data_IF_386966950365
#
_entry.id   IF_386966950365
#
_cell.length_a   1.000
_cell.length_b   1.000
_cell.length_c   1.000
_cell.angle_alpha   90.00
_cell.angle_beta   90.00
_cell.angle_gamma   90.00
#
_symmetry.space_group_name_H-M   'P 1'
#
loop_
_entity.id
_entity.type
_entity.pdbx_description
1 polymer ?
#
# COMPACT_ATOMS: atom_id res chain seq x y z
N UNK A 1 1.55 -10.48 77.22
CA UNK A 1 1.21 -10.42 75.39
C UNK A 1 2.28 -8.94 75.34
N UNK A 2 3.07 -9.00 74.99
CA UNK A 2 3.44 -8.73 74.06
C UNK A 2 3.44 -7.88 73.05
N UNK A 3 4.28 -6.84 72.51
CA UNK A 3 5.83 -6.63 72.62
C UNK A 3 6.11 -4.95 72.20
N UNK A 4 6.76 -4.80 73.10
CA UNK A 4 8.55 -4.19 72.74
C UNK A 4 8.66 -3.27 71.23
N UNK A 5 9.42 -2.92 70.47
CA UNK A 5 10.69 -1.74 71.00
C UNK A 5 10.53 -0.67 70.46
N UNK A 6 11.78 0.42 70.98
CA UNK A 6 11.92 1.64 70.13
C UNK A 6 13.46 1.04 69.64
N UNK A 7 13.39 2.14 68.26
CA UNK A 7 14.36 2.77 67.11
C UNK A 7 15.49 1.42 66.71
N UNK A 8 16.28 1.32 65.93
CA UNK A 8 17.65 2.73 65.56
C UNK A 8 17.56 3.09 64.39
N UNK A 9 18.12 4.80 64.36
CA UNK A 9 19.54 4.91 64.62
C UNK A 9 20.86 5.14 63.35
N UNK A 10 21.09 6.16 63.26
CA UNK A 10 21.98 6.75 62.36
C UNK A 10 22.61 5.57 60.77
N UNK A 11 23.02 6.48 60.15
CA UNK A 11 24.24 7.42 59.87
C UNK A 11 24.04 7.75 58.64
N UNK A 12 24.18 9.01 58.04
CA UNK A 12 25.48 10.48 58.66
C UNK A 12 26.39 10.14 56.80
N UNK A 13 26.18 11.14 56.34
CA UNK A 13 27.11 12.37 55.41
C UNK A 13 26.59 12.86 54.47
N UNK A 14 26.76 14.00 54.82
CA UNK A 14 26.69 15.22 53.94
C UNK A 14 28.04 15.31 53.19
N UNK A 15 27.80 15.57 51.83
CA UNK A 15 28.74 16.90 51.23
C UNK A 15 28.10 17.00 49.84
N UNK A 16 27.97 18.19 49.30
CA UNK A 16 27.61 18.58 48.15
C UNK A 16 29.28 19.03 47.05
N UNK A 17 28.88 18.35 46.27
CA UNK A 17 29.83 18.93 44.91
C UNK A 17 29.12 18.28 43.27
N UNK A 18 28.66 19.06 42.88
CA UNK A 18 28.76 20.02 41.83
C UNK A 18 29.20 19.42 40.62
N UNK A 19 28.89 18.94 39.72
CA UNK A 19 29.28 18.71 37.96
C UNK A 19 30.02 18.10 37.38
N UNK A 20 29.94 16.93 36.44
CA UNK A 20 30.10 16.51 35.86
C UNK A 20 29.02 15.75 34.52
N UNK A 21 28.54 16.65 33.66
CA UNK A 21 27.82 15.83 32.69
C UNK A 21 28.34 14.36 31.87
N UNK A 22 27.78 13.88 31.03
CA UNK A 22 28.19 13.33 29.85
C UNK A 22 26.70 13.32 29.12
N UNK A 23 26.76 14.17 27.71
CA UNK A 23 26.56 13.84 26.65
C UNK A 23 25.67 12.43 26.52
N UNK A 24 24.79 13.19 25.55
CA UNK A 24 24.49 12.63 24.09
C UNK A 24 24.38 11.50 24.06
N UNK A 25 23.52 10.71 24.19
CA UNK A 25 22.78 9.38 23.68
C UNK A 25 21.58 9.73 23.89
N UNK A 26 20.82 10.34 23.09
CA UNK A 26 19.04 10.45 22.93
C UNK A 26 18.65 9.32 22.39
N UNK A 27 18.23 8.57 23.43
CA UNK A 27 17.40 7.15 23.29
C UNK A 27 16.53 7.34 22.98
N UNK A 28 16.02 6.90 21.46
CA UNK A 28 14.81 7.73 20.84
C UNK A 28 13.87 6.69 21.73
N UNK A 29 12.80 7.59 22.83
CA UNK A 29 12.05 6.54 23.44
C UNK A 29 10.88 5.70 22.75
N UNK A 30 10.81 5.07 23.63
CA UNK A 30 9.80 4.14 23.35
C UNK A 30 7.96 4.38 22.94
N UNK A 31 7.82 6.11 23.73
CA UNK A 31 6.87 6.59 23.60
C UNK A 31 6.22 6.59 21.96
N UNK A 32 6.67 6.45 20.80
CA UNK A 32 6.07 6.00 19.55
C UNK A 32 4.93 4.85 19.33
N UNK A 33 5.68 3.65 20.17
CA UNK A 33 4.72 2.60 19.84
C UNK A 33 3.91 2.58 21.17
N UNK A 34 3.63 3.78 22.07
CA UNK A 34 2.49 3.61 23.43
C UNK A 34 1.87 4.88 22.73
N UNK A 35 1.53 5.20 21.49
CA UNK A 35 0.45 6.64 21.05
C UNK A 35 -0.05 5.49 19.92
N UNK A 36 0.17 3.70 19.43
CA UNK A 36 -0.60 3.56 18.32
C UNK A 36 -2.08 3.02 18.64
N UNK A 37 -3.06 3.83 17.97
CA UNK A 37 -4.51 3.21 18.51
C UNK A 37 -5.21 3.07 17.48
N UNK A 38 -6.34 2.21 16.76
CA UNK A 38 -7.31 2.48 15.80
C UNK A 38 -8.14 3.24 16.20
N UNK A 39 -8.35 3.89 17.49
CA UNK A 39 -9.56 4.84 17.93
C UNK A 39 -9.39 6.02 17.83
N UNK A 40 -8.00 6.82 17.24
CA UNK A 40 -7.62 8.05 17.05
C UNK A 40 -9.06 9.06 16.12
N UNK A 41 -9.53 9.74 17.06
CA UNK A 41 -10.88 10.77 16.77
C UNK A 41 -10.54 12.19 16.04
N UNK A 42 -10.93 12.35 15.27
CA UNK A 42 -11.62 13.87 14.83
C UNK A 42 -12.77 14.83 15.18
N UNK A 43 -12.40 16.15 15.25
CA UNK A 43 -13.58 16.56 15.57
C UNK A 43 -14.46 17.53 14.65
N UNK A 44 -14.69 17.16 13.64
CA UNK A 44 -15.33 18.87 12.85
C UNK A 44 -16.17 19.41 13.54
N UNK A 45 -16.46 20.48 13.20
CA UNK A 45 -17.53 21.45 13.72
C UNK A 45 -17.73 22.38 12.97
N UNK A 46 -19.21 22.52 12.78
CA UNK A 46 -20.07 23.60 11.78
C UNK A 46 -19.64 25.02 12.77
N UNK A 47 -19.51 25.33 13.90
CA UNK A 47 -20.33 26.82 14.24
C UNK A 47 -19.37 26.59 15.53
N UNK A 48 -18.22 27.74 16.08
CA UNK A 48 -17.83 28.64 17.33
C UNK A 48 -18.33 29.31 18.10
N UNK A 49 -18.75 28.93 18.78
CA UNK A 49 -19.14 30.34 20.16
C UNK A 49 -18.75 30.47 20.56
N UNK A 50 -18.37 32.05 20.34
CA UNK A 50 -17.26 32.59 21.45
C UNK A 50 -18.02 33.28 22.70
N UNK A 51 -17.90 32.98 23.96
CA UNK A 51 -18.56 33.69 25.07
C UNK A 51 -17.28 34.36 25.78
N UNK A 52 -16.65 33.67 27.05
CA UNK A 52 -15.78 33.74 27.16
C UNK A 52 -14.70 32.44 27.18
N UNK A 53 -15.11 31.39 26.92
CA UNK A 53 -14.08 30.42 26.13
C UNK A 53 -14.43 29.83 24.69
N UNK A 54 -14.37 29.65 23.98
CA UNK A 54 -14.34 28.92 22.52
C UNK A 54 -15.45 27.90 22.75
N UNK A 55 -16.40 27.53 22.67
CA UNK A 55 -17.25 26.42 22.44
C UNK A 55 -17.34 26.17 21.18
N UNK A 56 -16.98 24.81 20.87
CA UNK A 56 -17.99 24.04 19.20
C UNK A 56 -19.34 23.63 19.69
N UNK A 57 -20.09 23.98 18.31
CA UNK A 57 -21.03 23.53 18.23
C UNK A 57 -21.31 23.12 17.01
N UNK A 58 -22.55 21.79 17.10
CA UNK A 58 -22.27 20.94 16.11
C UNK A 58 -21.34 20.26 16.07
N UNK A 59 -20.70 19.33 16.46
CA UNK A 59 -19.45 18.03 15.99
C UNK A 59 -19.90 16.71 16.16
N UNK A 60 -19.15 16.49 14.65
CA UNK A 60 -19.02 14.94 14.55
C UNK A 60 -17.95 14.49 14.90
N UNK A 61 -18.07 13.37 15.65
CA UNK A 61 -16.80 12.27 15.92
C UNK A 61 -16.90 11.46 14.25
N UNK A 62 -15.42 11.28 13.65
CA UNK A 62 -14.70 10.56 12.70
C UNK A 62 -13.25 10.28 13.12
N UNK A 63 -13.25 8.86 12.50
CA UNK A 63 -11.98 8.37 12.91
C UNK A 63 -11.72 9.21 11.74
N UNK A 64 -10.04 9.30 12.64
CA UNK A 64 -8.88 10.33 12.18
C UNK A 64 -8.30 10.03 10.69
N UNK A 65 -7.56 8.84 10.76
CA UNK A 65 -7.11 8.59 10.04
C UNK A 65 -8.23 8.32 8.56
N UNK A 66 -9.40 7.87 8.23
CA UNK A 66 -9.90 7.74 7.20
C UNK A 66 -10.70 9.01 6.65
N UNK A 67 -10.75 9.72 7.14
CA UNK A 67 -11.56 10.92 7.12
C UNK A 67 -10.64 12.09 6.69
N UNK A 68 -9.04 12.22 7.23
CA UNK A 68 -7.95 12.99 6.90
C UNK A 68 -7.55 12.55 5.21
N UNK A 69 -7.29 11.00 5.12
CA UNK A 69 -7.35 10.64 3.85
C UNK A 69 -8.07 10.71 2.78
N UNK A 70 -9.41 11.10 3.18
CA UNK A 70 -10.55 11.38 2.04
C UNK A 70 -10.62 12.59 1.88
N UNK A 71 -10.55 13.55 3.09
CA UNK A 71 -10.84 14.96 3.08
C UNK A 71 -9.89 16.37 3.01
N UNK A 72 -8.45 15.79 3.18
CA UNK A 72 -7.76 16.57 3.62
C UNK A 72 -7.15 17.47 2.33
N UNK A 73 -6.86 18.63 2.01
CA UNK A 73 -6.66 19.61 0.94
C UNK A 73 -5.36 19.00 0.12
N UNK A 74 -4.17 18.46 1.69
CA UNK A 74 -2.60 17.93 0.87
C UNK A 74 -2.33 16.78 2.10
N UNK A 75 -2.11 15.86 0.93
CA UNK A 75 -1.42 14.61 1.55
C UNK A 75 0.08 14.68 0.79
N UNK A 76 1.12 14.27 1.93
CA UNK A 76 2.55 14.24 1.89
C UNK A 76 2.96 13.22 2.63
N UNK A 77 3.60 12.38 1.59
CA UNK A 77 4.35 10.84 1.80
C UNK A 77 5.45 10.84 1.78
N UNK A 78 6.31 9.60 3.05
CA UNK A 78 7.82 9.34 2.52
C UNK A 78 7.09 8.15 1.06
N UNK A 79 8.49 7.90 0.50
CA UNK A 79 8.38 6.49 -0.21
C UNK A 79 7.67 4.99 0.04
N UNK A 80 7.80 4.38 1.67
CA UNK A 80 7.43 3.62 1.86
C UNK A 80 5.78 3.65 2.33
N UNK A 81 4.87 5.22 1.85
CA UNK A 81 3.63 5.43 2.77
C UNK A 81 3.57 5.08 4.14
N UNK A 82 4.48 5.00 5.02
CA UNK A 82 4.61 4.77 6.43
C UNK A 82 4.07 6.48 7.18
N UNK A 83 5.30 7.42 6.70
CA UNK A 83 4.71 8.45 7.11
C UNK A 83 3.54 9.48 6.38
N UNK A 84 2.06 9.82 6.87
CA UNK A 84 1.66 10.66 6.02
C UNK A 84 1.36 11.94 6.85
N UNK A 85 1.74 12.75 6.11
CA UNK A 85 1.27 14.22 6.76
C UNK A 85 0.54 15.03 5.90
N UNK A 86 -0.90 15.57 6.56
CA UNK A 86 -2.27 16.00 6.35
C UNK A 86 -1.81 17.86 6.51
N UNK A 87 -2.54 17.81 5.28
CA UNK A 87 -1.90 19.80 5.07
C UNK A 87 -1.26 20.44 6.32
N UNK A 88 -0.28 20.02 6.04
CA UNK A 88 1.32 20.14 6.26
C UNK A 88 1.33 20.37 7.78
N UNK A 89 0.86 19.98 8.74
CA UNK A 89 0.87 19.84 10.27
C UNK A 89 0.02 18.95 11.16
N UNK A 90 -0.70 17.96 10.78
CA UNK A 90 -0.88 16.86 10.77
C UNK A 90 -0.04 15.31 10.67
N UNK A 91 0.63 14.91 11.46
CA UNK A 91 1.11 13.61 10.89
C UNK A 91 0.71 12.12 11.74
N UNK A 92 0.79 11.29 10.53
CA UNK A 92 0.05 10.16 10.73
C UNK A 92 1.40 9.10 10.71
N UNK A 93 1.20 8.23 11.39
CA UNK A 93 2.57 7.03 11.66
C UNK A 93 1.61 6.09 11.19
N UNK A 94 1.88 5.10 10.36
CA UNK A 94 1.62 3.54 10.25
C UNK A 94 2.43 2.74 10.12
N UNK A 95 2.56 1.66 11.40
CA UNK A 95 3.77 1.08 11.34
C UNK A 95 3.84 -0.30 10.12
N UNK A 96 2.79 -0.49 10.01
CA UNK A 96 2.72 -1.76 8.56
C UNK A 96 2.62 -0.76 7.20
N UNK A 97 3.77 -0.59 6.42
CA UNK A 97 3.83 0.00 5.16
C UNK A 97 2.79 -0.86 3.98
N UNK A 98 2.50 -1.58 4.49
CA UNK A 98 1.62 -2.64 3.21
C UNK A 98 0.00 -2.14 3.33
N UNK A 99 -0.41 -1.64 4.92
CA UNK A 99 -1.57 -1.22 5.51
C UNK A 99 -1.32 0.05 5.14
N UNK A 100 -0.55 1.11 5.14
CA UNK A 100 -0.81 2.52 4.92
C UNK A 100 -0.84 2.51 3.11
N UNK A 101 0.00 1.71 2.15
CA UNK A 101 -0.10 1.46 0.96
C UNK A 101 -2.07 1.45 0.07
N UNK A 102 -2.24 0.20 1.30
CA UNK A 102 -3.64 -0.49 1.00
C UNK A 102 -4.58 0.75 1.15
N UNK A 103 -4.63 1.71 2.31
CA UNK A 103 -5.45 2.71 2.21
C UNK A 103 -5.27 3.68 1.76
N UNK A 104 -4.18 4.30 1.69
CA UNK A 104 -3.62 5.24 0.73
C UNK A 104 -4.38 4.66 -1.01
N UNK A 105 -4.13 3.81 -1.38
CA UNK A 105 -4.57 3.28 -2.63
C UNK A 105 -6.47 3.44 -2.97
N UNK A 106 -7.02 3.03 -1.57
CA UNK A 106 -8.41 3.03 -1.60
C UNK A 106 -8.88 4.33 -1.79
N UNK A 107 -8.47 5.22 -0.66
CA UNK A 107 -8.34 6.77 -0.22
C UNK A 107 -8.47 7.55 -1.57
N UNK A 108 -7.18 6.84 -2.60
CA UNK A 108 -6.97 7.62 -3.82
C UNK A 108 -8.22 7.04 -4.70
N UNK A 109 -8.83 5.79 -4.81
CA UNK A 109 -9.86 5.50 -5.68
C UNK A 109 -11.13 5.67 -5.64
N UNK A 110 -11.56 6.58 -4.25
CA UNK A 110 -12.50 6.45 -3.65
C UNK A 110 -12.68 8.10 -3.81
N UNK A 111 -11.19 8.74 -3.58
CA UNK A 111 -11.49 10.16 -4.13
C UNK A 111 -12.01 10.60 -5.46
N UNK A 112 -11.34 9.81 -6.70
CA UNK A 112 -11.63 9.49 -8.23
C UNK A 112 -12.58 9.59 -8.29
N UNK A 113 -13.37 8.43 -7.84
CA UNK A 113 -15.06 7.91 -8.24
C UNK A 113 -15.97 9.02 -7.63
N UNK A 114 -15.66 9.58 -6.33
CA UNK A 114 -16.30 10.58 -5.91
C UNK A 114 -16.41 11.76 -6.73
N UNK A 115 -15.33 11.85 -7.38
CA UNK A 115 -15.24 13.41 -8.38
C UNK A 115 -15.89 12.93 -9.63
N UNK A 116 -15.71 11.93 -9.95
CA UNK A 116 -16.29 11.66 -11.45
C UNK A 116 -17.66 11.69 -11.28
N UNK A 117 -18.52 10.50 -10.16
CA UNK A 117 -19.68 10.85 -10.13
C UNK A 117 -20.37 12.31 -9.85
N UNK A 118 -19.53 13.08 -8.84
CA UNK A 118 -19.81 14.83 -8.40
C UNK A 118 -20.14 15.55 -9.71
N UNK A 119 -19.24 15.11 -10.98
CA UNK A 119 -18.81 16.16 -12.06
C UNK A 119 -20.10 15.67 -13.24
N UNK A 120 -20.33 14.21 -13.05
CA UNK A 120 -21.54 13.79 -13.84
C UNK A 120 -23.10 14.39 -13.02
N UNK A 121 -23.24 14.64 -11.82
CA UNK A 121 -24.15 15.16 -10.97
C UNK A 121 -24.02 16.79 -11.42
N UNK A 122 -23.35 17.40 -11.31
CA UNK A 122 -23.25 18.75 -11.76
C UNK A 122 -23.67 18.98 -12.86
N UNK A 123 -22.51 17.77 -14.23
CA UNK A 123 -22.76 18.21 -15.75
C UNK A 123 -24.27 18.15 -16.11
N UNK A 124 -25.00 17.26 -15.21
CA UNK A 124 -26.72 17.23 -15.51
C UNK A 124 -27.25 18.23 -14.98
N UNK A 125 -27.17 18.82 -13.86
CA UNK A 125 -27.79 19.99 -13.53
C UNK A 125 -27.46 21.38 -14.61
N UNK A 126 -26.43 21.90 -15.09
CA UNK A 126 -25.90 22.46 -16.03
C UNK A 126 -26.33 22.13 -17.10
N UNK A 127 -27.00 20.91 -17.46
CA UNK A 127 -27.62 20.83 -18.98
C UNK A 127 -28.97 20.78 -19.07
N UNK A 128 -29.89 20.84 -17.47
CA UNK A 128 -30.77 20.78 -17.56
C UNK A 128 -31.88 22.37 -17.24
N UNK A 129 -30.56 23.21 -17.07
CA UNK A 129 -30.69 24.59 -16.88
C UNK A 129 -30.91 25.07 -18.61
N UNK A 130 -30.15 24.64 -18.95
CA UNK A 130 -30.43 24.89 -21.05
C UNK A 130 -31.39 24.29 -21.60
N UNK A 131 -31.77 23.28 -20.93
CA UNK A 131 -33.12 22.75 -21.55
C UNK A 131 -34.14 23.03 -21.35
N UNK A 132 -34.26 23.59 -20.66
CA UNK A 132 -35.83 24.46 -20.16
C UNK A 132 -36.82 24.82 -21.17
N UNK A 133 -36.08 25.04 -22.64
CA UNK A 133 -36.36 25.29 -23.74
C UNK A 133 -37.62 24.56 -24.49
N UNK A 134 -37.02 22.95 -24.80
CA UNK A 134 -37.05 22.10 -25.62
C UNK A 134 -37.10 20.88 -25.11
N UNK A 135 -37.87 20.61 -23.86
CA UNK A 135 -38.11 19.33 -23.58
C UNK A 135 -38.66 18.80 -22.46
N UNK A 136 -39.99 19.04 -22.91
CA UNK A 136 -41.01 18.66 -22.34
C UNK A 136 -41.71 16.84 -22.27
N UNK A 137 -40.90 16.24 -23.19
CA UNK A 137 -41.61 15.12 -23.87
C UNK A 137 -40.35 13.84 -23.44
N UNK A 138 -39.44 14.22 -22.69
CA UNK A 138 -38.69 13.14 -22.64
C UNK A 138 -38.23 12.50 -20.96
N UNK A 139 -39.07 13.15 -19.92
CA UNK A 139 -38.66 13.45 -18.54
C UNK A 139 -39.16 12.13 -17.96
N UNK A 140 -39.53 10.84 -18.14
CA UNK A 140 -39.31 9.78 -17.43
C UNK A 140 -38.29 8.97 -17.62
N UNK A 141 -37.44 9.17 -18.06
CA UNK A 141 -35.86 8.00 -18.20
C UNK A 141 -35.27 8.54 -17.07
N UNK A 142 -35.63 8.79 -15.93
CA UNK A 142 -34.62 9.17 -14.96
C UNK A 142 -33.66 7.66 -14.93
N UNK A 143 -32.36 7.56 -15.40
CA UNK A 143 -31.71 6.32 -15.66
C UNK A 143 -31.56 5.83 -14.04
N UNK A 144 -31.83 4.69 -14.09
CA UNK A 144 -31.21 4.19 -12.78
C UNK A 144 -30.01 3.56 -12.41
N UNK A 145 -29.42 4.59 -13.66
CA UNK A 145 -27.29 3.96 -13.10
C UNK A 145 -26.85 4.83 -12.52
N UNK A 146 -27.61 6.20 -12.43
CA UNK A 146 -26.64 7.23 -11.82
C UNK A 146 -26.91 6.47 -10.10
N UNK A 147 -28.17 6.82 -9.93
CA UNK A 147 -28.65 6.47 -8.80
C UNK A 147 -27.86 4.85 -7.80
N UNK A 148 -27.58 4.00 -8.51
CA UNK A 148 -27.26 2.78 -8.45
C UNK A 148 -25.23 3.31 -8.26
N UNK A 149 -24.45 3.84 -8.96
CA UNK A 149 -23.49 4.36 -8.88
C UNK A 149 -23.15 5.34 -7.52
N UNK A 150 -24.46 5.64 -7.10
CA UNK A 150 -24.31 7.11 -5.51
C UNK A 150 -24.30 6.11 -4.82
N UNK A 151 -25.29 5.29 -5.21
CA UNK A 151 -25.73 4.13 -3.91
C UNK A 151 -24.23 2.95 -3.51
N UNK A 152 -23.42 2.59 -4.73
CA UNK A 152 -22.35 2.38 -5.03
C UNK A 152 -21.13 2.49 -4.11
N UNK A 153 -20.83 3.82 -4.50
CA UNK A 153 -19.98 5.06 -4.00
C UNK A 153 -20.33 5.11 -2.34
N UNK A 154 -21.46 5.28 -1.93
CA UNK A 154 -21.86 5.34 -0.27
C UNK A 154 -21.28 3.93 0.40
N UNK A 155 -21.30 2.89 -0.53
CA UNK A 155 -21.41 1.50 0.40
C UNK A 155 -19.80 1.61 0.52
N UNK A 156 -18.86 1.76 0.09
CA UNK A 156 -17.80 1.79 -0.47
C UNK A 156 -17.14 2.65 0.28
N UNK A 157 -17.46 3.72 0.45
CA UNK A 157 -17.26 4.97 1.64
C UNK A 157 -17.31 4.65 2.66
N UNK A 158 -18.56 3.73 3.25
CA UNK A 158 -18.43 2.97 4.64
C UNK A 158 -17.86 2.32 5.01
N UNK A 159 -17.92 1.43 3.86
CA UNK A 159 -17.10 0.14 4.05
C UNK A 159 -15.55 0.86 4.83
N UNK A 160 -15.16 1.59 3.83
CA UNK A 160 -13.17 2.51 4.34
C UNK A 160 -13.20 3.21 5.21
N UNK A 161 -14.64 3.87 5.81
CA UNK A 161 -14.70 4.65 7.36
C UNK A 161 -15.10 3.33 8.68
N UNK A 162 -15.18 1.96 8.07
CA UNK A 162 -15.08 1.27 9.25
C UNK A 162 -13.73 0.74 9.20
N UNK A 163 -13.27 0.65 8.17
CA UNK A 163 -11.19 0.28 8.46
C UNK A 163 -10.65 0.28 9.78
N UNK A 164 -10.39 -0.56 10.28
CA UNK A 164 -9.71 -0.80 11.48
C UNK A 164 -8.39 -0.58 11.70
N UNK A 165 -7.15 -0.11 11.41
CA UNK A 165 -6.05 0.11 10.98
C UNK A 165 -5.47 1.20 12.47
N UNK A 166 -4.02 0.35 12.81
CA UNK A 166 -3.54 0.99 14.06
C UNK A 166 -1.81 1.65 13.13
N UNK A 167 -2.55 3.49 13.55
CA UNK A 167 -1.25 4.56 13.83
C UNK A 167 -1.49 5.27 14.98
N UNK A 168 -0.42 6.02 14.64
CA UNK A 168 -0.22 7.07 15.87
C UNK A 168 -0.75 8.20 15.09
N UNK A 169 -1.49 9.86 15.77
CA UNK A 169 -1.66 10.69 15.01
C UNK A 169 -0.81 11.56 16.51
N UNK A 170 0.11 12.39 15.66
CA UNK A 170 0.41 13.88 16.38
C UNK A 170 0.19 14.72 15.51
N UNK A 171 0.33 16.25 16.20
CA UNK A 171 -0.11 17.22 15.65
C UNK A 171 1.38 18.07 15.95
N UNK A 172 2.12 18.34 14.80
CA UNK A 172 3.97 18.63 14.30
C UNK A 172 4.34 20.07 15.21
N UNK A 173 5.22 20.28 15.39
CA UNK A 173 5.82 21.44 15.97
C UNK A 173 6.06 22.31 14.53
N UNK A 174 6.00 23.90 14.83
CA UNK A 174 6.31 24.68 13.98
C UNK A 174 8.19 24.38 13.49
N UNK A 175 8.79 23.99 14.36
CA UNK A 175 10.57 23.10 14.02
C UNK A 175 10.04 22.38 13.06
N UNK A 176 9.29 21.09 12.93
CA UNK A 176 8.87 20.12 12.12
C UNK A 176 8.42 20.39 10.84
N UNK A 177 7.81 21.32 11.37
CA UNK A 177 6.96 22.32 10.01
C UNK A 177 7.93 23.10 8.68
N UNK A 178 8.74 23.77 9.57
CA UNK A 178 9.90 23.98 8.41
C UNK A 178 11.17 23.39 7.68
N UNK A 179 11.10 22.23 8.39
CA UNK A 179 12.02 20.65 8.37
C UNK A 179 11.01 19.56 7.62
N UNK A 180 10.15 19.85 7.23
CA UNK A 180 8.54 18.84 6.77
C UNK A 180 9.64 18.11 5.42
N UNK A 181 10.26 18.87 4.51
CA UNK A 181 10.22 18.81 2.93
C UNK A 181 11.81 18.41 2.45
N UNK A 182 12.33 17.38 2.04
CA UNK A 182 13.56 17.14 1.73
C UNK A 182 14.09 18.09 0.61
N UNK A 183 13.29 18.62 -0.08
CA UNK A 183 13.38 19.81 -0.96
C UNK A 183 13.52 19.35 -2.79
N UNK A 184 13.45 20.30 -3.56
CA UNK A 184 13.85 19.60 -5.47
C UNK A 184 15.48 18.49 -5.56
N UNK A 185 16.25 18.35 -4.66
CA UNK A 185 17.39 17.21 -5.13
C UNK A 185 16.53 15.94 -4.69
N UNK A 186 15.04 15.62 -3.89
CA UNK A 186 15.01 14.56 -3.69
C UNK A 186 14.29 14.39 -5.01
N UNK A 187 13.81 15.37 -5.78
CA UNK A 187 13.08 14.33 -7.32
C UNK A 187 13.84 13.63 -8.12
N UNK A 188 14.05 12.61 -8.24
CA UNK A 188 14.70 11.64 -9.11
C UNK A 188 14.52 12.45 -10.66
N UNK A 189 15.34 11.69 -11.91
CA UNK A 189 15.11 12.62 -13.20
C UNK A 189 14.39 11.33 -13.76
N UNK A 190 14.55 9.90 -12.92
CA UNK A 190 14.21 8.78 -14.08
C UNK A 190 12.91 8.28 -13.18
N UNK A 191 11.77 8.08 -13.67
CA UNK A 191 10.85 7.14 -13.26
C UNK A 191 10.83 5.95 -13.38
N UNK A 192 11.69 5.18 -13.11
CA UNK A 192 11.88 3.77 -13.18
C UNK A 192 11.67 2.85 -12.12
N UNK A 193 9.99 2.55 -12.04
CA UNK A 193 9.47 1.47 -10.95
C UNK A 193 8.80 1.80 -10.34
N UNK A 194 8.17 3.35 -10.28
CA UNK A 194 6.90 3.60 -10.20
C UNK A 194 5.39 2.56 -9.83
N UNK A 195 5.18 2.36 -8.62
CA UNK A 195 3.88 1.52 -8.31
C UNK A 195 3.27 0.95 -9.61
N UNK A 196 2.73 0.16 -9.43
CA UNK A 196 0.99 -0.08 -10.47
C UNK A 196 -0.15 0.43 -9.95
N UNK A 197 0.10 0.49 -8.98
CA UNK A 197 -1.38 1.95 -8.66
C UNK A 197 -1.29 2.78 -8.63
N UNK A 198 -0.24 4.02 -9.11
CA UNK A 198 -0.06 4.98 -9.82
C UNK A 198 -0.46 4.78 -11.41
N UNK A 199 -0.68 3.74 -11.77
CA UNK A 199 -1.33 3.79 -13.28
C UNK A 199 -2.31 4.76 -13.63
N UNK A 200 -1.63 5.47 -15.10
CA UNK A 200 -2.97 6.73 -15.67
C UNK A 200 -3.24 7.69 -14.54
N UNK A 201 -1.91 8.63 -13.51
CA UNK A 201 -1.92 9.56 -13.12
C UNK A 201 -0.94 10.33 -13.25
N UNK A 202 -1.12 11.24 -13.99
CA UNK A 202 0.44 12.06 -14.92
C UNK A 202 1.12 12.46 -12.89
N UNK A 203 2.68 12.15 -13.57
CA UNK A 203 3.42 12.19 -12.40
C UNK A 203 4.41 13.43 -12.31
N UNK A 204 4.04 14.31 -11.83
CA UNK A 204 4.74 15.52 -12.05
C UNK A 204 6.07 15.58 -10.84
N UNK A 205 7.06 16.28 -11.14
CA UNK A 205 7.96 16.46 -10.03
C UNK A 205 7.46 17.59 -9.36
N UNK A 206 7.34 17.76 -7.57
CA UNK A 206 7.32 18.93 -7.23
C UNK A 206 8.47 20.08 -6.88
N UNK A 207 8.64 21.26 -7.60
CA UNK A 207 9.70 21.39 -7.59
C UNK A 207 10.05 22.44 -6.05
N UNK A 208 8.98 22.49 -5.23
CA UNK A 208 9.20 23.16 -3.74
C UNK A 208 9.36 22.25 -2.58
N UNK A 209 8.33 21.01 -2.83
CA UNK A 209 8.82 20.13 -1.43
C UNK A 209 9.62 19.21 -1.96
N UNK A 210 9.86 18.84 -2.94
CA UNK A 210 10.88 17.68 -3.58
C UNK A 210 9.44 16.53 -4.08
N UNK A 211 10.05 15.46 -4.09
CA UNK A 211 9.19 14.27 -4.58
C UNK A 211 8.41 13.99 -5.90
N UNK A 212 7.63 13.46 -6.04
CA UNK A 212 6.30 13.48 -7.32
C UNK A 212 4.75 13.77 -6.34
N UNK A 213 4.50 14.86 -7.38
CA UNK A 213 3.25 14.99 -7.11
C UNK A 213 2.02 14.30 -8.24
N UNK A 214 1.10 13.73 -7.85
CA UNK A 214 0.09 12.65 -7.71
C UNK A 214 -1.07 13.24 -7.53
N UNK A 215 -2.05 13.73 -8.99
CA UNK A 215 -3.30 14.60 -9.05
C UNK A 215 -2.93 16.00 -8.12
N UNK A 216 -4.25 16.38 -7.77
CA UNK A 216 -3.80 17.75 -7.11
C UNK A 216 -3.92 17.70 -5.79
N UNK A 217 -4.39 16.49 -4.71
CA UNK A 217 -3.58 16.60 -3.65
C UNK A 217 -3.14 15.83 -3.27
N UNK A 218 -2.13 14.59 -3.88
CA UNK A 218 -1.05 14.09 -2.93
C UNK A 218 0.55 14.44 -3.39
N UNK A 219 1.45 14.61 -2.92
CA UNK A 219 2.39 14.58 -3.30
C UNK A 219 3.44 13.25 -2.60
N UNK A 220 4.26 12.20 -3.12
CA UNK A 220 4.67 11.48 -3.03
C UNK A 220 6.22 11.17 -2.88
N UNK A 221 6.77 11.11 -1.94
CA UNK A 221 8.11 10.89 -1.16
C UNK A 221 8.60 12.23 -1.33
N UNK A 222 8.11 13.14 -0.89
CA UNK A 222 8.67 14.79 -0.72
C UNK A 222 9.11 14.61 0.95
N UNK A 223 8.47 13.99 2.10
CA UNK A 223 8.96 14.49 2.75
C UNK A 223 10.63 13.61 3.57
N UNK A 224 11.43 15.20 4.22
CA UNK A 224 12.28 14.80 4.85
C UNK A 224 12.27 13.30 5.73
N UNK A 225 13.24 12.49 5.55
CA UNK A 225 13.27 11.73 6.13
C UNK A 225 14.22 11.29 7.96
N UNK A 226 13.90 10.96 8.37
CA UNK A 226 14.64 11.04 10.01
C UNK A 226 14.96 9.65 9.55
N UNK A 227 14.50 8.52 8.93
CA UNK A 227 14.66 7.52 8.25
C UNK A 227 16.21 6.89 7.87
N UNK A 228 16.59 6.24 8.39
CA UNK A 228 18.16 5.37 7.25
C UNK A 228 18.26 5.85 5.52
N UNK A 229 18.55 6.27 5.28
CA UNK A 229 19.05 6.52 3.24
C UNK A 229 17.98 5.20 2.75
N UNK A 230 18.16 4.40 3.23
CA UNK A 230 18.13 2.88 2.22
C UNK A 230 16.63 2.79 2.65
N UNK A 231 16.16 2.89 3.76
CA UNK A 231 14.78 2.40 3.57
C UNK A 231 13.89 2.26 2.68
N UNK A 232 13.96 3.05 1.55
CA UNK A 232 13.37 2.96 0.54
C UNK A 232 13.65 2.05 -0.36
N UNK A 233 14.77 1.43 -0.38
CA UNK A 233 15.13 0.17 -1.21
C UNK A 233 15.10 -1.33 -0.40
N UNK A 234 14.42 -1.20 0.71
CA UNK A 234 14.76 -2.27 1.74
C UNK A 234 13.74 -3.68 0.76
N UNK A 235 14.31 -4.29 0.09
CA UNK A 235 13.25 -5.23 -0.22
C UNK A 235 13.49 -6.69 1.05
N UNK A 236 11.93 -6.94 1.35
CA UNK A 236 12.09 -8.00 2.59
C UNK A 236 11.04 -9.24 1.02
N UNK A 237 12.06 -10.54 1.34
CA UNK A 237 10.98 -11.63 0.94
C UNK A 237 9.78 -12.08 1.60
N UNK A 238 9.20 -12.12 0.37
CA UNK A 238 7.56 -12.16 0.62
C UNK A 238 7.34 -13.68 -0.28
N UNK A 239 6.42 -14.70 -0.16
CA UNK A 239 5.60 -15.60 -1.07
C UNK A 239 4.37 -14.82 -1.49
N UNK A 240 4.15 -15.02 -2.56
CA UNK A 240 2.66 -14.78 -3.00
C UNK A 240 1.57 -15.47 -2.23
N UNK A 241 0.70 -15.30 -1.47
CA UNK A 241 -0.55 -16.19 -1.37
C UNK A 241 -1.23 -16.38 -2.59
N UNK A 242 -1.46 -16.02 -3.36
CA UNK A 242 -2.45 -16.14 -5.03
C UNK A 242 -1.55 -17.30 -6.12
N UNK A 243 -0.01 -16.86 -6.43
CA UNK A 243 0.63 -17.56 -7.64
C UNK A 243 1.33 -18.12 -6.53
N UNK A 244 2.05 -17.92 -5.78
CA UNK A 244 3.63 -18.37 -4.81
C UNK A 244 4.34 -18.15 -5.65
N UNK A 245 4.92 -17.28 -6.04
CA UNK A 245 5.64 -16.23 -6.07
C UNK A 245 6.78 -16.11 -5.37
N UNK A 246 7.83 -16.61 -4.78
CA UNK A 246 8.79 -16.35 -3.89
C UNK A 246 9.67 -14.91 -4.11
N UNK A 247 9.45 -14.08 -3.68
CA UNK A 247 11.06 -13.01 -4.27
C UNK A 247 10.94 -12.14 -3.56
N UNK A 248 12.32 -10.87 -3.40
CA UNK A 248 12.37 -9.97 -2.27
C UNK A 248 11.53 -8.49 -2.99
N UNK A 249 10.47 -7.90 -2.63
CA UNK A 249 9.55 -6.98 -3.00
C UNK A 249 9.97 -5.67 -2.05
N UNK A 250 9.78 -4.78 -2.43
CA UNK A 250 9.24 -3.37 -1.52
C UNK A 250 8.30 -3.55 -0.98
N UNK A 251 7.78 -2.72 0.41
CA UNK A 251 6.37 -3.13 0.54
C UNK A 251 5.04 -2.42 -0.61
N UNK A 252 5.34 -1.38 -1.76
CA UNK A 252 5.04 -0.90 -2.60
C UNK A 252 4.95 -1.45 -3.91
N UNK A 253 6.01 -2.77 -4.32
CA UNK A 253 5.87 -3.33 -5.09
C UNK A 253 4.52 -4.47 -4.83
N UNK A 254 5.20 -4.85 -3.42
CA UNK A 254 3.96 -6.28 -3.08
C UNK A 254 2.77 -5.96 -3.32
N UNK A 255 2.40 -4.94 -2.74
CA UNK A 255 0.90 -4.44 -3.14
C UNK A 255 0.65 -3.96 -4.90
N UNK A 256 1.67 -3.69 -5.32
CA UNK A 256 1.20 -3.67 -7.22
C UNK A 256 1.25 -4.90 -7.28
N UNK A 257 2.13 -6.23 -6.80
CA UNK A 257 1.93 -7.43 -7.46
C UNK A 257 0.73 -7.82 -7.07
N UNK A 258 -0.08 -8.05 -5.81
CA UNK A 258 -1.09 -8.20 -5.65
C UNK A 258 -2.33 -7.81 -6.33
N UNK A 259 -2.17 -6.59 -6.76
CA UNK A 259 -3.49 -5.73 -7.29
C UNK A 259 -3.55 -6.85 -8.62
N UNK A 260 -1.81 -6.63 -9.64
CA UNK A 260 -2.26 -7.00 -10.84
C UNK A 260 -2.05 -8.93 -10.68
N UNK A 261 -1.34 -9.63 -9.73
CA UNK A 261 -1.92 -11.07 -9.95
C UNK A 261 -3.50 -11.38 -9.97
N UNK A 262 -3.14 -12.46 -10.79
CA UNK A 262 -4.20 -13.03 -11.42
C UNK A 262 -4.18 -14.47 -10.64
N UNK A 263 -5.50 -15.28 -10.14
CA UNK A 263 -5.27 -16.72 -9.24
C UNK A 263 -4.77 -17.26 -10.38
N UNK A 264 -3.98 -18.08 -10.25
CA UNK A 264 -3.83 -19.83 -11.47
C UNK A 264 -4.62 -20.57 -11.35
N UNK A 265 -5.98 -19.89 -12.40
CA UNK A 265 -6.90 -20.37 -12.59
C UNK A 265 -6.77 -21.71 -13.09
N UNK A 266 -7.37 -23.21 -13.03
CA UNK A 266 -6.83 -24.02 -13.77
C UNK A 266 -7.01 -23.83 -15.12
N UNK A 267 -6.05 -23.91 -16.05
CA UNK A 267 -6.10 -23.84 -17.71
C UNK A 267 -5.95 -25.05 -18.05
N UNK A 268 -7.80 -25.20 -18.09
CA UNK A 268 -7.78 -25.87 -19.00
C UNK A 268 -7.12 -25.59 -20.06
N UNK A 269 -6.39 -26.44 -20.44
CA UNK A 269 -5.60 -27.06 -21.88
C UNK A 269 -6.48 -27.82 -22.62
N UNK A 270 -7.49 -26.84 -23.26
CA UNK A 270 -8.40 -27.61 -24.53
C UNK A 270 -8.51 -26.45 -24.88
N UNK A 271 -8.47 -26.82 -26.47
CA UNK A 271 -8.98 -26.56 -28.15
C UNK A 271 -8.29 -25.05 -28.69
N UNK A 272 -7.16 -25.18 -29.68
CA UNK A 272 -7.13 -25.10 -31.08
C UNK A 272 -6.47 -25.86 -31.98
N UNK A 273 -7.39 -26.92 -32.28
CA UNK A 273 -6.47 -27.55 -33.21
C UNK A 273 -6.65 -26.94 -34.17
N UNK A 274 -5.49 -27.35 -35.32
CA UNK A 274 -5.66 -27.82 -36.27
C UNK A 274 -4.32 -29.06 -36.90
N UNK A 275 -5.05 -30.39 -37.43
CA UNK A 275 -3.43 -31.25 -37.46
C UNK A 275 -3.04 -31.25 -38.93
N UNK A 276 -2.60 -32.42 -39.73
CA UNK A 276 -3.26 -33.64 -39.68
C UNK A 276 -2.77 -34.94 -38.98
N UNK A 277 -3.50 -35.74 -38.75
CA UNK A 277 -3.96 -37.26 -38.77
C UNK A 277 -2.49 -38.06 -39.17
N UNK A 278 -3.30 -39.32 -37.74
CA UNK A 278 -2.34 -40.96 -38.31
C UNK A 278 -2.75 -41.52 -36.48
N UNK A 279 -4.13 -42.20 -37.18
CA UNK A 279 -4.72 -43.14 -35.97
C UNK A 279 -3.68 -44.20 -35.53
N UNK A 280 -3.48 -44.71 -34.37
CA UNK A 280 -4.76 -45.55 -33.32
C UNK A 280 -4.36 -45.42 -32.27
N UNK A 281 -5.19 -46.04 -31.14
CA UNK A 281 -5.41 -46.55 -29.72
C UNK A 281 -4.39 -47.68 -29.46
N UNK A 282 -4.50 -47.34 -28.07
CA UNK A 282 -4.11 -48.28 -27.01
C UNK A 282 -3.57 -48.34 -25.43
N UNK A 283 -4.27 -48.22 -24.32
CA UNK A 283 -3.58 -48.57 -23.17
C UNK A 283 -2.48 -48.30 -22.41
N UNK A 284 -2.60 -47.53 -21.44
CA UNK A 284 -2.01 -47.52 -20.66
C UNK A 284 -0.68 -48.58 -19.88
N UNK A 285 0.55 -48.51 -19.37
CA UNK A 285 1.44 -49.07 -18.51
C UNK A 285 2.03 -48.08 -17.96
N UNK A 286 2.12 -47.60 -16.68
CA UNK A 286 3.16 -46.71 -16.02
C UNK A 286 4.32 -47.75 -16.29
N UNK A 287 6.05 -46.67 -16.34
CA UNK A 287 6.67 -47.08 -15.30
C UNK A 287 7.95 -45.80 -16.01
N UNK A 288 8.45 -45.54 -15.25
CA UNK A 288 10.15 -44.68 -15.44
C UNK A 288 9.71 -43.47 -15.46
N UNK A 289 9.79 -42.56 -14.36
CA UNK A 289 9.95 -41.42 -14.46
C UNK A 289 11.61 -40.79 -14.48
N UNK A 290 12.45 -41.75 -15.13
CA UNK A 290 13.80 -41.88 -15.35
C UNK A 290 14.65 -41.62 -17.07
N UNK A 291 13.78 -42.18 -17.54
CA UNK A 291 13.39 -41.74 -19.29
C UNK A 291 13.88 -40.68 -20.02
N UNK A 292 15.10 -39.83 -20.44
CA UNK A 292 15.24 -38.81 -21.03
C UNK A 292 15.45 -38.89 -22.68
N UNK A 293 15.43 -37.94 -23.50
CA UNK A 293 15.51 -37.88 -24.75
C UNK A 293 16.70 -38.12 -25.00
N UNK A 294 17.71 -38.79 -25.60
CA UNK A 294 18.79 -39.24 -25.98
C UNK A 294 19.09 -39.16 -27.32
N UNK A 295 19.67 -38.68 -28.04
CA UNK A 295 19.99 -38.05 -29.80
C UNK A 295 21.60 -39.38 -29.71
N UNK A 296 21.37 -40.07 -30.52
CA UNK A 296 22.65 -41.09 -30.34
C UNK A 296 23.34 -40.83 -31.93
N UNK A 297 24.30 -39.93 -31.94
CA UNK A 297 24.81 -39.64 -32.76
C UNK A 297 25.35 -40.73 -33.99
N UNK A 298 25.88 -42.31 -33.90
CA UNK A 298 25.98 -43.27 -34.62
C UNK A 298 24.84 -43.53 -35.81
N UNK A 299 23.82 -44.05 -34.61
CA UNK A 299 22.32 -44.17 -35.67
C UNK A 299 21.17 -43.03 -36.05
N UNK A 300 21.33 -41.93 -35.30
CA UNK A 300 21.37 -40.82 -35.62
C UNK A 300 19.32 -40.75 -35.22
N UNK A 301 19.48 -41.47 -34.05
CA UNK A 301 18.00 -41.59 -33.73
C UNK A 301 17.85 -40.86 -32.48
N UNK A 302 16.72 -39.84 -32.34
CA UNK A 302 16.42 -39.96 -31.05
C UNK A 302 15.14 -41.00 -30.15
N UNK A 303 16.26 -41.28 -29.25
CA UNK A 303 15.27 -42.46 -28.10
C UNK A 303 15.02 -42.10 -27.06
N UNK A 304 13.63 -42.68 -26.24
CA UNK A 304 13.30 -42.03 -25.08
C UNK A 304 14.26 -43.17 -24.29
N UNK A 305 15.49 -43.26 -23.60
CA UNK A 305 16.10 -44.53 -22.57
C UNK A 305 16.34 -43.89 -21.42
N UNK A 306 16.43 -44.68 -20.24
CA UNK A 306 16.78 -44.79 -18.75
C UNK A 306 18.84 -44.40 -19.12
N UNK A 307 19.46 -43.75 -18.22
CA UNK A 307 20.93 -44.15 -18.30
C UNK A 307 21.58 -45.26 -18.56
N UNK A 308 21.28 -46.15 -18.06
CA UNK A 308 21.87 -47.24 -18.16
C UNK A 308 21.69 -48.24 -19.64
N UNK A 309 20.27 -47.93 -20.44
CA UNK A 309 20.06 -48.08 -21.52
C UNK A 309 20.62 -47.25 -22.49
N UNK A 310 21.23 -46.32 -22.04
CA UNK A 310 22.24 -45.09 -23.05
C UNK A 310 23.27 -45.96 -23.49
N UNK A 311 24.09 -46.42 -22.13
CA UNK A 311 25.32 -47.20 -21.86
C UNK A 311 25.42 -49.04 -22.40
N UNK A 312 24.18 -49.47 -22.89
CA UNK A 312 23.80 -50.48 -23.21
C UNK A 312 23.73 -50.39 -25.13
N UNK A 313 23.16 -49.02 -25.55
CA UNK A 313 22.96 -48.82 -26.67
C UNK A 313 24.17 -48.18 -27.53
N UNK A 314 24.87 -47.11 -26.30
CA UNK A 314 26.42 -47.20 -27.27
C UNK A 314 27.22 -48.58 -27.16
N UNK A 315 27.30 -49.17 -26.51
CA UNK A 315 28.18 -50.70 -26.41
C UNK A 315 27.71 -51.48 -27.61
N UNK A 316 26.52 -51.07 -28.39
CA UNK A 316 26.21 -52.11 -29.36
C UNK A 316 26.94 -51.78 -30.24
N UNK A 317 26.86 -49.92 -30.40
CA UNK A 317 27.87 -49.54 -31.59
C UNK A 317 29.34 -50.00 -31.68
N UNK A 318 29.69 -50.20 -30.41
CA UNK A 318 31.41 -50.58 -30.38
C UNK A 318 31.52 -51.97 -30.76
N UNK A 319 30.60 -53.17 -30.96
CA UNK A 319 30.70 -54.20 -32.00
C UNK A 319 30.41 -54.20 -33.10
N UNK A 320 30.50 -53.25 -34.10
CA UNK A 320 30.82 -52.79 -35.47
C UNK A 320 31.82 -51.99 -35.52
N UNK A 321 32.91 -52.19 -34.99
CA UNK A 321 34.34 -51.28 -35.74
C UNK A 321 35.32 -52.71 -35.17
#
# INVERSE_FOLDING_TARGET
MSRLLRAPSEVGKDERRLSEEPEGVVFWSTDAKERLSSYHQILPFVSLLETQKPYLVNCLRLPALQALLLLAQSLDTNADCTRIVADSWLELQVPAAETAVRMLSMALRLRASWDEVLDRCLGRRAGRAVEEEEAEAEAEAETPSSALEVRQLTRELLSFLKTEVQYSLRRMTLLEQQNLYGGPQMAPAEVEGLPSFFQGVPLLPNEVKGGYKIGDFLTFNCLAGEGDLYSDCLRSFWTCPRCSLYMPFTPLERVAHEEACQSPGPKDEESSLEGPRGETVVAASGTSALQQLYHCAICQENLRLTPMEILKHRKQHQGCL
#
